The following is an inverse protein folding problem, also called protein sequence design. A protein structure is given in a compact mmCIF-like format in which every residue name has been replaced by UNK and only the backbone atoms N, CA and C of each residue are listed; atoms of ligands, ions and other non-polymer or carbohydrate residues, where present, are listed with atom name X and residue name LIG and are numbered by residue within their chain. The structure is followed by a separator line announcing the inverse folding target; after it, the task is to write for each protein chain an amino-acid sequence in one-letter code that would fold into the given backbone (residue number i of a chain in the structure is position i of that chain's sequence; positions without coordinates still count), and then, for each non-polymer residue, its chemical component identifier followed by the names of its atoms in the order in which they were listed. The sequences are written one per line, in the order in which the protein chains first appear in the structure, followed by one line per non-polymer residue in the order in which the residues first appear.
data_IF_376850184952
#
_entry.id   IF_376850184952
#
_cell.length_a   1.000
_cell.length_b   1.000
_cell.length_c   1.000
_cell.angle_alpha   90.00
_cell.angle_beta   90.00
_cell.angle_gamma   90.00
#
_symmetry.space_group_name_H-M   'P 1'
#
loop_
_entity.id
_entity.type
_entity.pdbx_description
1 polymer ?
#
# COMPACT_ATOMS: atom_id res chain seq x y z
N UNK A 1 5.75 -10.75 14.27
CA UNK A 1 6.23 -10.74 13.23
C UNK A 1 5.62 -9.27 12.29
N UNK A 2 4.00 -9.94 12.31
CA UNK A 2 3.30 -8.80 11.48
C UNK A 2 3.24 -7.18 11.70
N UNK A 3 3.73 -6.70 13.65
CA UNK A 3 4.02 -5.24 13.66
C UNK A 3 5.32 -4.72 12.98
N UNK A 4 6.34 -6.09 12.76
CA UNK A 4 7.98 -5.30 12.50
C UNK A 4 7.76 -5.21 11.05
N UNK A 5 6.34 -5.68 10.34
CA UNK A 5 6.28 -5.46 8.75
C UNK A 5 5.89 -4.13 8.49
N UNK A 6 4.73 -4.25 9.58
CA UNK A 6 3.92 -2.90 9.70
C UNK A 6 4.71 -1.80 9.62
N UNK A 7 5.77 -1.23 10.68
CA UNK A 7 6.80 -0.33 10.73
C UNK A 7 7.46 -0.58 9.51
N UNK A 8 8.31 -1.39 9.01
CA UNK A 8 9.04 -1.09 8.10
C UNK A 8 8.40 -0.37 6.30
N UNK A 9 7.04 -1.26 6.31
CA UNK A 9 6.38 -0.46 5.57
C UNK A 9 6.14 0.68 5.73
N UNK A 10 5.38 1.16 7.35
CA UNK A 10 5.38 2.61 7.28
C UNK A 10 6.34 3.55 6.43
N UNK A 11 7.27 3.24 7.48
CA UNK A 11 9.16 3.77 6.93
C UNK A 11 9.30 3.95 6.00
N UNK A 12 9.10 2.86 4.87
CA UNK A 12 9.14 2.62 3.68
C UNK A 12 8.21 4.17 2.79
N UNK A 13 7.03 3.71 2.65
CA UNK A 13 5.75 4.77 2.27
C UNK A 13 6.08 6.02 2.95
N UNK A 14 6.85 6.17 4.08
CA UNK A 14 6.44 7.98 4.22
C UNK A 14 8.51 8.30 3.24
N UNK A 15 9.29 7.49 3.32
CA UNK A 15 10.90 7.81 2.28
C UNK A 15 10.50 8.09 1.27
N UNK A 16 9.12 7.07 0.66
CA UNK A 16 8.41 7.49 -0.63
C UNK A 16 7.89 8.78 -0.61
N UNK A 17 7.57 9.45 0.22
CA UNK A 17 6.68 11.06 0.08
C UNK A 17 5.27 10.82 0.45
N UNK A 18 4.54 9.88 1.00
CA UNK A 18 3.30 9.59 1.72
C UNK A 18 3.23 9.82 3.08
N UNK A 19 2.22 9.77 3.41
CA UNK A 19 1.78 10.39 4.90
C UNK A 19 1.68 9.93 5.41
N UNK A 20 2.07 9.01 6.84
CA UNK A 20 1.53 8.27 7.59
C UNK A 20 0.30 9.24 8.33
N UNK A 21 -0.39 9.05 9.13
CA UNK A 21 -1.62 9.96 9.58
C UNK A 21 -1.11 10.15 10.87
N UNK A 22 -0.36 9.34 11.34
CA UNK A 22 0.00 9.08 12.89
C UNK A 22 1.51 9.20 12.72
N UNK A 23 2.27 9.45 11.51
CA UNK A 23 3.56 9.75 11.55
C UNK A 23 4.22 8.20 12.07
N UNK A 24 3.74 7.16 12.30
CA UNK A 24 4.44 5.50 12.70
C UNK A 24 3.16 4.98 12.91
N UNK A 25 3.39 4.26 13.00
CA UNK A 25 2.60 2.52 13.73
C UNK A 25 3.35 2.15 14.26
N UNK A 26 2.23 1.17 15.68
CA UNK A 26 2.68 0.73 16.80
C UNK A 26 1.47 -1.15 16.59
N UNK A 27 0.81 -1.15 15.76
CA UNK A 27 0.14 -2.19 15.24
C UNK A 27 0.11 -2.95 13.88
N UNK A 28 -1.01 -3.82 13.50
CA UNK A 28 -0.95 -4.13 12.13
C UNK A 28 -1.25 -3.72 11.24
N UNK A 29 -1.49 -2.04 11.36
CA UNK A 29 -1.77 -1.64 10.33
C UNK A 29 -1.75 0.20 10.32
N UNK A 30 -1.84 1.01 8.92
CA UNK A 30 -1.82 2.12 9.04
C UNK A 30 -2.70 2.56 7.79
N UNK A 31 -2.80 3.93 8.20
CA UNK A 31 -3.96 4.87 7.49
C UNK A 31 -2.77 6.12 6.69
N UNK A 32 -2.69 5.51 5.44
CA UNK A 32 -1.93 6.59 4.38
C UNK A 32 -2.87 7.73 3.82
N UNK A 33 -2.15 8.85 4.05
CA UNK A 33 -2.72 10.11 3.28
C UNK A 33 -2.06 9.94 2.08
N UNK A 34 -2.75 10.66 0.89
CA UNK A 34 -2.72 10.38 -0.22
C UNK A 34 -2.32 11.56 -0.98
N UNK A 35 -2.64 12.81 -0.45
CA UNK A 35 -2.59 14.24 -1.14
C UNK A 35 -1.12 14.65 -1.46
N UNK A 36 -0.77 14.19 -0.40
CA UNK A 36 0.98 13.94 -1.20
C UNK A 36 0.87 14.05 -2.65
N UNK A 37 0.26 13.39 -2.96
CA UNK A 37 0.12 12.41 -4.46
C UNK A 37 -0.62 13.02 -5.16
N UNK A 38 -1.59 14.02 -4.56
CA UNK A 38 -2.55 14.17 -5.58
C UNK A 38 -4.00 12.94 -5.77
N UNK A 39 -4.00 12.25 -5.34
CA UNK A 39 -4.94 11.32 -5.35
C UNK A 39 -5.94 10.95 -4.23
N UNK A 40 -7.53 10.53 -4.83
CA UNK A 40 -8.15 10.09 -3.66
C UNK A 40 -8.25 8.88 -3.50
N UNK A 41 -8.64 8.85 -2.10
CA UNK A 41 -8.92 7.06 -1.82
C UNK A 41 -9.31 6.30 -2.93
N UNK A 42 -10.27 6.07 -3.74
CA UNK A 42 -11.26 6.29 -5.01
C UNK A 42 -10.30 5.52 -6.19
N UNK A 43 -9.57 6.64 -6.17
CA UNK A 43 -8.35 6.36 -7.55
C UNK A 43 -6.69 5.47 -7.14
N UNK A 44 -6.41 5.77 -6.08
CA UNK A 44 -5.79 4.80 -5.38
C UNK A 44 -5.90 2.99 -5.83
N UNK A 45 -7.59 3.36 -4.78
CA UNK A 45 -7.74 1.22 -4.97
C UNK A 45 -8.28 0.83 -6.21
N UNK A 46 -8.60 1.88 -7.06
CA UNK A 46 -8.58 1.43 -8.54
C UNK A 46 -7.48 0.83 -9.21
N UNK A 47 -6.33 1.94 -8.92
CA UNK A 47 -5.38 1.44 -9.56
C UNK A 47 -4.17 0.32 -9.09
N UNK A 48 -4.27 -0.14 -8.06
CA UNK A 48 -3.67 -0.58 -6.89
C UNK A 48 -3.89 -1.61 -7.65
N UNK A 49 -5.67 -1.80 -7.53
CA UNK A 49 -6.31 -3.25 -8.08
C UNK A 49 -5.57 -3.44 -8.94
N UNK A 50 -5.75 -2.14 -10.43
CA UNK A 50 -5.20 -2.54 -11.74
C UNK A 50 -4.11 -3.52 -11.53
N UNK A 51 -2.59 -2.79 -10.69
CA UNK A 51 -1.47 -3.91 -10.34
C UNK A 51 -1.49 -4.89 -9.72
N UNK A 52 -2.76 -5.90 -9.11
CA UNK A 52 -2.73 -6.79 -8.52
C UNK A 52 -2.68 -6.25 -6.90
N UNK A 53 -3.04 -5.21 -6.33
CA UNK A 53 -2.56 -5.21 -4.86
C UNK A 53 -4.07 -4.56 -4.67
N UNK A 54 -4.48 -5.79 -3.11
CA UNK A 54 -5.93 -4.98 -3.56
C UNK A 54 -5.47 -4.08 -1.93
N UNK A 55 -6.47 -2.99 -1.56
CA UNK A 55 -6.50 -2.37 -0.59
C UNK A 55 -7.50 -1.36 -0.44
N UNK A 56 -7.92 -0.66 0.82
CA UNK A 56 -9.28 -0.40 1.13
C UNK A 56 -9.03 1.26 0.91
N UNK A 57 -9.97 2.04 0.47
CA UNK A 57 -10.41 3.92 0.40
C UNK A 57 -11.01 3.69 1.89
N UNK A 58 -10.15 4.75 2.55
CA UNK A 58 -10.34 5.15 4.11
C UNK A 58 -10.38 6.46 4.07
N UNK A 59 -11.56 7.32 5.05
CA UNK A 59 -11.22 8.58 5.25
C UNK A 59 -10.00 9.12 6.56
N UNK A 60 -9.48 9.92 6.47
CA UNK A 60 -8.33 10.32 7.31
C UNK A 60 -8.98 11.25 8.20
N UNK A 61 -8.31 11.91 9.15
CA UNK A 61 -9.28 13.08 10.31
C UNK A 61 -8.80 14.30 9.49
N UNK A 62 -10.24 14.77 9.86
CA UNK A 62 -10.32 16.05 9.08
C UNK A 62 -10.75 15.90 7.04
N UNK A 63 -10.87 14.73 6.73
CA UNK A 63 -10.48 14.20 5.17
C UNK A 63 -11.65 15.40 4.63
N UNK A 64 -11.20 16.19 3.33
CA UNK A 64 -11.95 16.96 2.39
C UNK A 64 -12.75 16.25 1.61
N UNK A 65 -12.43 14.86 1.34
CA UNK A 65 -13.49 14.18 0.41
C UNK A 65 -14.56 13.86 0.91
N UNK A 66 -15.17 13.49 -0.19
CA UNK A 66 -16.72 12.77 0.68
C UNK A 66 -16.67 11.32 0.97
N UNK A 67 -17.61 10.42 2.07
CA UNK A 67 -17.30 9.07 2.16
C UNK A 67 -16.80 8.42 1.33
N UNK A 68 -17.37 8.20 0.09
CA UNK A 68 -17.30 7.59 -1.36
C UNK A 68 -16.17 7.79 -2.09
N UNK A 69 -15.35 8.72 -1.57
CA UNK A 69 -13.86 9.03 -2.34
C UNK A 69 -12.64 9.06 -1.11
N UNK A 70 -13.41 9.54 0.01
CA UNK A 70 -11.84 9.83 1.01
C UNK A 70 -10.46 10.40 0.25
N UNK A 71 -9.49 10.90 0.99
CA UNK A 71 -8.46 11.20 0.89
C UNK A 71 -7.42 10.22 1.17
N UNK A 72 -7.63 9.11 1.56
CA UNK A 72 -6.35 7.73 1.93
C UNK A 72 -6.95 6.20 1.55
N UNK A 73 -5.94 5.78 2.03
CA UNK A 73 -6.24 4.06 2.28
C UNK A 73 -5.75 3.44 3.59
N UNK A 74 -5.98 2.60 3.46
CA UNK A 74 -5.97 1.74 4.65
C UNK A 74 -4.92 0.52 4.51
N UNK A 75 -3.51 0.49 5.24
CA UNK A 75 -3.02 -0.75 4.30
C UNK A 75 -2.71 -1.56 6.15
N UNK A 76 -2.56 -3.10 5.73
CA UNK A 76 -2.18 -3.74 6.76
C UNK A 76 -0.98 -4.92 6.39
N UNK A 77 -0.81 -5.85 7.48
CA UNK A 77 0.54 -6.98 7.13
C UNK A 77 0.29 -8.44 7.81
N UNK A 78 -1.26 -8.35 8.37
CA UNK A 78 -1.39 -9.90 8.80
C UNK A 78 -1.52 -10.51 8.08
N UNK A 79 -2.22 -10.30 6.58
CA UNK A 79 -1.94 -11.53 5.39
C UNK A 79 -0.98 -11.80 4.69
N UNK A 80 -0.02 -10.80 4.09
CA UNK A 80 1.22 -11.11 3.53
C UNK A 80 1.99 -11.94 5.04
N UNK A 81 1.91 -11.35 6.05
CA UNK A 81 2.48 -12.04 7.33
C UNK A 81 2.30 -13.86 6.99
N UNK A 82 1.25 -14.03 7.19
CA UNK A 82 0.64 -15.29 6.89
C UNK A 82 1.67 -16.36 6.02
N UNK A 83 1.39 -15.69 4.90
CA UNK A 83 2.37 -16.06 4.08
C UNK A 83 3.73 -16.17 3.84
N UNK A 84 4.29 -16.10 5.19
CA UNK A 84 5.58 -15.69 5.47
C UNK A 84 6.18 -14.39 5.08
N UNK A 85 5.77 -13.63 4.61
CA UNK A 85 6.50 -12.46 4.55
C UNK A 85 7.03 -11.94 5.46
N UNK A 86 8.48 -11.50 5.32
CA UNK A 86 9.02 -10.40 6.63
C UNK A 86 9.60 -9.31 5.91
N UNK A 87 10.14 -8.93 6.80
CA UNK A 87 10.70 -7.01 6.71
C UNK A 87 10.87 -6.47 5.04
N UNK A 88 12.01 -7.30 4.69
CA UNK A 88 12.25 -7.30 3.16
C UNK A 88 11.24 -7.67 2.07
N UNK A 89 10.61 -8.42 2.40
CA UNK A 89 9.52 -8.24 1.65
C UNK A 89 8.20 -7.35 1.31
N UNK A 90 8.07 -6.59 2.85
CA UNK A 90 7.28 -5.57 3.23
C UNK A 90 7.67 -4.49 2.73
N UNK A 91 9.10 -4.17 2.05
CA UNK A 91 9.80 -2.79 1.50
C UNK A 91 9.55 -3.38 0.41
N UNK A 92 9.48 -3.93 -0.20
CA UNK A 92 9.73 -4.73 -1.39
C UNK A 92 8.10 -4.30 -1.89
N UNK A 93 7.09 -4.40 -1.01
CA UNK A 93 5.30 -4.61 -1.20
C UNK A 93 5.13 -3.25 -1.03
N UNK A 94 5.88 -2.60 -0.09
CA UNK A 94 5.72 -0.73 0.16
C UNK A 94 6.11 0.42 -1.31
N UNK A 95 7.58 0.00 -1.66
CA UNK A 95 8.17 0.60 -2.38
C UNK A 95 7.34 0.08 -3.95
N UNK A 96 6.50 -0.51 -4.55
CA UNK A 96 5.31 -1.62 -5.03
C UNK A 96 4.20 -0.47 -5.44
N UNK A 97 3.81 -0.62 -4.59
CA UNK A 97 2.66 0.35 -3.71
C UNK A 97 2.96 1.80 -4.13
N UNK A 98 3.90 2.36 -4.11
CA UNK A 98 4.91 3.95 -4.07
C UNK A 98 4.93 3.94 -5.85
N UNK A 99 5.43 2.91 -6.41
CA UNK A 99 5.84 2.84 -7.89
C UNK A 99 4.14 3.31 -8.54
N UNK A 100 3.23 2.89 -8.39
CA UNK A 100 2.14 2.53 -8.87
C UNK A 100 0.92 4.16 -8.44
N UNK A 101 1.58 4.54 -7.31
CA UNK A 101 1.01 5.89 -7.02
C UNK A 101 1.80 6.46 -6.90
N UNK A 102 3.10 6.77 -7.97
CA UNK A 102 3.71 7.87 -8.11
C UNK A 102 3.10 7.99 -9.85
N UNK A 103 2.72 6.83 -10.97
CA UNK A 103 2.81 6.95 -11.93
C UNK A 103 1.25 6.19 -12.13
N UNK A 104 0.03 6.58 -11.67
CA UNK A 104 -1.12 6.23 -11.72
C UNK A 104 -2.00 5.87 -13.03
N UNK A 105 -1.77 6.36 -13.95
CA UNK A 105 -2.03 6.43 -15.32
C UNK A 105 -1.07 5.66 -16.46
N UNK A 106 -0.09 5.31 -16.08
CA UNK A 106 0.94 4.66 -16.69
C UNK A 106 0.97 3.64 -16.86
N UNK A 107 0.40 2.80 -18.04
CA UNK A 107 0.35 1.64 -18.27
C UNK A 107 1.02 0.55 -18.31
N UNK A 108 2.36 0.69 -18.58
CA UNK A 108 4.03 0.09 -18.65
C UNK A 108 4.59 -0.02 -17.38
N UNK A 109 4.14 1.59 -16.52
CA UNK A 109 4.67 1.04 -15.39
C UNK A 109 3.53 0.04 -14.22
N UNK A 110 1.92 0.13 -14.73
CA UNK A 110 1.30 -0.98 -13.89
C UNK A 110 1.43 -2.47 -14.61
N UNK A 111 1.67 -2.47 -15.84
CA UNK A 111 1.93 -3.98 -16.11
C UNK A 111 3.29 -4.42 -15.48
N UNK A 112 4.19 -3.64 -15.37
CA UNK A 112 5.47 -3.61 -14.70
C UNK A 112 5.46 -4.28 -13.34
N UNK A 113 4.40 -3.76 -12.62
CA UNK A 113 4.44 -3.86 -11.06
C UNK A 113 4.25 -5.46 -10.83
N UNK A 114 2.34 -5.39 -11.74
CA UNK A 114 1.98 -6.46 -11.72
C UNK A 114 2.78 -7.77 -12.01
N UNK A 115 3.53 -7.61 -13.10
CA UNK A 115 4.43 -8.57 -13.07
C UNK A 115 5.69 -9.04 -11.66
N UNK A 116 5.98 -7.74 -11.22
CA UNK A 116 6.98 -7.84 -10.14
C UNK A 116 5.47 -8.49 -8.66
N UNK A 117 4.83 -8.15 -8.48
CA UNK A 117 3.77 -8.27 -7.59
C UNK A 117 3.29 -9.93 -7.93
N UNK A 118 3.09 -10.36 -9.69
CA UNK A 118 3.12 -12.02 -9.68
C UNK A 118 4.43 -12.73 -8.99
N UNK A 119 5.59 -12.50 -9.61
CA UNK A 119 6.31 -13.15 -9.15
C UNK A 119 6.95 -13.29 -7.17
N UNK A 120 6.82 -12.19 -6.97
CA UNK A 120 6.55 -11.98 -5.27
C UNK A 120 5.80 -12.87 -4.70
N UNK A 121 4.84 -13.00 -5.05
CA UNK A 121 3.48 -13.55 -4.61
C UNK A 121 3.77 -15.19 -4.91
N UNK A 122 4.52 -15.25 -6.11
CA UNK A 122 4.72 -16.48 -6.41
C UNK A 122 5.44 -17.34 -5.82
N UNK A 123 6.54 -16.51 -4.95
CA UNK A 123 7.48 -17.68 -3.74
C UNK A 123 7.00 -17.92 -2.95
N UNK A 124 5.69 -17.28 -2.23
CA UNK A 124 4.93 -17.27 -0.78
C UNK A 124 3.65 -17.72 -1.26
N UNK A 125 3.49 -19.03 -1.28
CA UNK A 125 1.43 -19.47 -1.64
C UNK A 125 1.34 -19.68 -0.94
N UNK A 126 -0.25 -18.94 -0.70
CA UNK A 126 -1.38 -19.13 0.27
C UNK A 126 -1.54 -20.46 0.90
N UNK A 127 -1.77 -21.67 0.08
CA UNK A 127 -1.74 -23.03 0.22
C UNK A 127 -0.42 -23.60 -0.10
N UNK A 128 -0.47 -24.60 0.69
CA UNK A 128 0.77 -25.62 0.34
C UNK A 128 0.46 -26.97 0.44
#
# INVERSE_FOLDING_TARGET
QVVKNAVVMAQTLMARGLRIVSGRTESHLMLVDLRPKGLTGKEAENVLGAAHMTCNKNGIPNDPQKAMITSGIRLGTPALTTRGFKEAESIMTANLIADVLDKPTDEANLSTVRAKVAALTRDFPVYR
#
